data_IF_869341951829
#
_entry.id   IF_869341951829
#
_cell.length_a   1.000
_cell.length_b   1.000
_cell.length_c   1.000
_cell.angle_alpha   90.00
_cell.angle_beta   90.00
_cell.angle_gamma   90.00
#
_symmetry.space_group_name_H-M   'P 1'
#
loop_
_entity.id
_entity.type
_entity.pdbx_description
1 polymer ?
#
# COMPACT_ATOMS: atom_id res chain seq x y z
N UNK A 1 8.16 3.29 21.73
CA UNK A 1 8.46 2.83 20.91
C UNK A 1 7.62 2.32 19.74
N UNK A 2 7.38 0.69 20.46
CA UNK A 2 6.56 0.01 19.09
C UNK A 2 5.44 0.88 19.12
N UNK A 3 4.24 1.32 19.98
CA UNK A 3 3.15 2.53 19.64
C UNK A 3 3.79 3.68 18.12
N UNK A 4 4.43 3.93 18.31
CA UNK A 4 5.08 5.12 17.85
C UNK A 4 5.60 4.82 16.45
N UNK A 5 6.04 3.29 16.36
CA UNK A 5 6.44 2.83 15.13
C UNK A 5 5.24 2.28 13.78
N UNK A 6 4.28 1.99 15.00
CA UNK A 6 2.47 1.46 14.30
C UNK A 6 2.17 2.80 13.75
N UNK A 7 2.25 4.07 14.30
CA UNK A 7 1.31 5.12 14.23
C UNK A 7 1.86 5.53 12.88
N UNK A 8 3.85 5.68 12.68
CA UNK A 8 4.17 5.89 11.69
C UNK A 8 3.53 4.96 10.40
N UNK A 9 3.48 3.92 10.28
CA UNK A 9 2.47 2.76 9.44
C UNK A 9 1.15 3.29 9.31
N UNK A 10 0.44 3.87 10.29
CA UNK A 10 -0.55 4.33 10.11
C UNK A 10 -0.41 5.45 8.91
N UNK A 11 0.25 6.48 9.19
CA UNK A 11 0.73 7.87 8.94
C UNK A 11 1.38 7.58 7.17
N UNK A 12 1.60 6.76 7.01
CA UNK A 12 2.56 5.94 5.27
C UNK A 12 0.93 6.48 4.42
N UNK A 13 0.24 5.73 5.29
CA UNK A 13 -1.20 5.59 4.29
C UNK A 13 -1.87 6.85 4.33
N UNK A 14 -2.20 7.47 4.88
CA UNK A 14 -2.86 9.15 4.93
C UNK A 14 -1.88 9.79 4.08
N UNK A 15 0.22 9.53 4.28
CA UNK A 15 0.63 10.31 3.26
C UNK A 15 0.52 9.69 1.84
N UNK A 16 0.27 8.55 1.34
CA UNK A 16 0.18 8.32 0.28
C UNK A 16 -1.19 8.93 -0.55
N UNK A 17 -2.15 8.91 0.47
CA UNK A 17 -3.57 9.72 -0.51
C UNK A 17 -3.42 11.15 -0.32
N UNK A 18 -2.53 11.58 0.71
CA UNK A 18 -2.26 13.37 0.21
C UNK A 18 -1.39 13.82 -0.41
N UNK A 19 -0.47 12.77 -0.60
CA UNK A 19 0.66 12.71 -1.79
C UNK A 19 0.23 12.70 -3.15
N UNK A 20 -0.76 11.80 -3.52
CA UNK A 20 -1.58 11.49 -5.03
C UNK A 20 -2.12 13.10 -5.07
N UNK A 21 -3.22 13.14 -4.18
CA UNK A 21 -3.89 14.76 -4.06
C UNK A 21 -3.17 15.63 -4.65
N UNK A 22 -2.43 15.96 -3.80
CA UNK A 22 -1.28 17.35 -4.18
C UNK A 22 -0.81 17.29 -4.75
N UNK A 23 -0.22 16.19 -5.28
CA UNK A 23 0.61 15.92 -7.09
C UNK A 23 -0.10 16.10 -8.00
N UNK A 24 -1.63 15.81 -7.80
CA UNK A 24 -2.91 15.99 -9.35
C UNK A 24 -3.14 17.24 -9.18
N UNK A 25 -3.44 18.29 -8.65
CA UNK A 25 -3.70 19.67 -8.58
C UNK A 25 -2.62 20.28 -8.98
N UNK A 26 -1.26 19.79 -9.22
CA UNK A 26 -0.36 20.76 -9.93
C UNK A 26 -0.17 20.26 -11.26
N UNK A 27 -1.07 19.08 -11.93
CA UNK A 27 -1.04 18.94 -13.02
C UNK A 27 -2.45 19.09 -14.11
N UNK A 28 -2.65 20.40 -14.50
CA UNK A 28 -3.73 20.94 -15.41
C UNK A 28 -4.09 19.33 -16.79
N UNK A 29 -5.34 19.17 -16.73
CA UNK A 29 -5.52 17.98 -17.26
C UNK A 29 -5.42 16.49 -16.81
N UNK A 30 -4.82 16.76 -15.81
CA UNK A 30 -4.81 15.12 -15.58
C UNK A 30 -6.10 14.68 -15.09
N UNK A 31 -5.73 13.16 -15.46
CA UNK A 31 -6.88 12.35 -14.98
C UNK A 31 -7.12 10.88 -14.14
N UNK A 32 -7.77 11.23 -12.91
CA UNK A 32 -7.82 10.00 -11.76
C UNK A 32 -8.12 8.98 -12.76
N UNK A 33 -8.87 8.88 -13.65
CA UNK A 33 -10.00 7.90 -14.54
C UNK A 33 -9.06 7.21 -15.64
N UNK A 34 -8.03 7.57 -16.38
CA UNK A 34 -7.28 7.51 -17.67
C UNK A 34 -6.09 7.22 -16.90
N UNK A 35 -5.39 8.21 -16.24
CA UNK A 35 -4.05 7.63 -15.93
C UNK A 35 -3.51 6.87 -14.77
N UNK A 36 -2.25 6.18 -14.42
CA UNK A 36 -1.89 6.16 -13.75
C UNK A 36 -1.79 7.56 -12.65
N UNK A 37 -1.76 6.50 -11.10
CA UNK A 37 -0.97 7.54 -10.07
C UNK A 37 0.94 7.91 -10.17
N UNK A 38 1.36 6.74 -10.65
CA UNK A 38 2.90 6.91 -11.04
C UNK A 38 2.99 7.54 -11.78
N UNK A 39 2.31 8.03 -12.86
CA UNK A 39 2.56 8.95 -13.91
C UNK A 39 2.61 10.74 -13.49
N UNK A 40 2.48 11.03 -11.91
CA UNK A 40 2.57 12.28 -11.56
C UNK A 40 3.85 12.23 -10.93
N UNK A 41 4.79 11.00 -10.73
CA UNK A 41 6.26 11.05 -10.73
C UNK A 41 6.91 10.80 -11.80
N UNK A 42 6.52 10.93 -12.82
CA UNK A 42 7.56 10.68 -14.13
C UNK A 42 7.89 12.25 -14.52
N UNK A 43 8.38 12.02 -15.93
CA UNK A 43 9.22 13.38 -16.34
C UNK A 43 7.81 14.16 -17.21
N UNK A 44 6.80 13.58 -17.17
CA UNK A 44 6.06 13.80 -18.07
C UNK A 44 4.89 15.24 -17.00
N UNK A 45 5.13 14.75 -15.75
CA UNK A 45 4.76 15.51 -14.70
C UNK A 45 4.80 17.42 -14.81
N UNK A 46 4.17 18.17 -14.61
CA UNK A 46 5.29 19.61 -14.24
C UNK A 46 5.55 19.36 -12.85
N UNK A 47 5.16 18.80 -11.94
CA UNK A 47 6.45 18.75 -10.98
C UNK A 47 6.28 17.49 -9.84
N UNK A 48 6.85 16.61 -10.38
CA UNK A 48 7.31 15.01 -10.24
C UNK A 48 7.73 14.73 -8.89
N UNK A 49 8.62 15.66 -8.57
CA UNK A 49 9.13 15.80 -7.23
C UNK A 49 8.27 15.75 -6.06
N UNK A 50 7.01 16.28 -6.16
CA UNK A 50 5.87 16.02 -5.18
C UNK A 50 5.57 14.49 -4.93
N UNK A 51 5.29 14.12 -6.29
CA UNK A 51 5.25 12.41 -6.07
C UNK A 51 6.14 11.88 -5.45
N UNK A 52 7.25 12.12 -5.90
CA UNK A 52 8.37 10.93 -5.75
C UNK A 52 8.53 11.17 -4.42
N UNK A 53 8.65 12.22 -3.91
CA UNK A 53 9.24 12.36 -2.34
C UNK A 53 8.05 12.31 -1.52
N UNK A 54 6.91 12.32 -1.83
CA UNK A 54 5.77 12.09 -0.86
C UNK A 54 5.81 10.30 -0.65
N UNK A 55 5.58 9.94 -2.06
CA UNK A 55 5.93 8.03 -2.14
C UNK A 55 6.89 7.49 -1.37
N UNK A 56 8.49 8.26 -1.85
CA UNK A 56 9.33 7.85 -0.67
C UNK A 56 9.02 7.31 0.59
N UNK A 57 8.87 8.81 1.15
CA UNK A 57 8.45 9.42 2.32
C UNK A 57 7.72 7.99 3.19
N UNK A 58 6.06 7.99 2.35
CA UNK A 58 5.15 7.20 2.47
C UNK A 58 5.60 5.48 2.71
N UNK A 59 6.65 5.06 1.92
CA UNK A 59 7.26 3.86 1.66
C UNK A 59 8.54 3.58 3.36
N UNK A 60 9.11 4.42 3.04
CA UNK A 60 9.78 4.49 5.01
C UNK A 60 9.27 4.47 5.73
N UNK A 61 7.80 5.32 6.00
CA UNK A 61 6.80 5.19 6.87
C UNK A 61 6.49 3.67 7.55
N UNK A 62 5.98 2.97 6.13
CA UNK A 62 5.45 2.04 5.45
C UNK A 62 6.98 0.39 6.44
N UNK A 63 7.62 0.69 5.72
CA UNK A 63 8.79 0.29 6.47
C UNK A 63 8.76 -0.15 7.93
N UNK A 64 8.60 0.95 8.55
CA UNK A 64 8.59 1.68 9.94
C UNK A 64 7.66 0.89 10.78
N UNK A 65 6.22 1.04 9.85
CA UNK A 65 5.30 0.18 10.41
C UNK A 65 5.31 -1.25 10.46
N UNK A 66 5.71 -1.63 9.66
CA UNK A 66 5.61 -3.12 9.31
C UNK A 66 7.11 -3.61 10.45
N UNK A 67 7.94 -3.19 10.90
CA UNK A 67 9.15 -3.39 12.18
C UNK A 67 8.31 -3.49 13.31
N UNK A 68 7.54 -2.64 13.39
CA UNK A 68 6.36 -2.23 14.38
C UNK A 68 5.35 -3.36 14.46
N UNK A 69 4.85 -3.65 13.37
CA UNK A 69 4.07 -5.32 13.55
C UNK A 69 5.11 -6.53 14.34
N UNK A 70 6.37 -6.28 13.89
CA UNK A 70 6.99 -7.73 13.72
C UNK A 70 6.97 -7.33 15.62
N UNK A 71 7.73 -6.19 15.69
CA UNK A 71 7.76 -5.96 17.39
C UNK A 71 6.70 -5.98 18.43
N UNK A 72 5.69 -5.52 17.62
CA UNK A 72 4.12 -5.96 18.45
C UNK A 72 4.31 -7.53 18.93
N UNK A 73 4.30 -8.01 17.68
CA UNK A 73 4.05 -9.43 17.48
C UNK A 73 4.75 -10.07 18.74
N UNK A 74 6.06 -9.86 18.34
CA UNK A 74 7.18 -10.90 18.64
C UNK A 74 7.15 -10.63 20.35
N UNK A 75 6.47 -9.49 21.22
CA UNK A 75 6.45 -9.59 22.77
C UNK A 75 5.04 -10.09 22.91
N UNK A 76 4.11 -11.00 22.23
CA UNK A 76 3.00 -11.61 22.68
C UNK A 76 3.31 -12.41 21.83
N UNK A 77 4.34 -13.20 21.70
CA UNK A 77 4.44 -14.97 21.44
C UNK A 77 4.17 -15.35 20.10
N UNK A 78 3.72 -14.24 19.52
CA UNK A 78 3.00 -14.56 17.95
C UNK A 78 4.21 -14.02 16.50
N UNK A 79 5.58 -14.45 16.98
CA UNK A 79 6.37 -13.96 16.23
C UNK A 79 5.99 -14.56 14.95
N UNK A 80 6.14 -15.71 14.45
CA UNK A 80 5.54 -16.32 13.10
C UNK A 80 4.72 -15.70 12.44
N UNK A 81 3.38 -15.75 12.67
CA UNK A 81 2.33 -15.22 11.85
C UNK A 81 2.58 -13.35 11.91
N UNK A 82 2.68 -12.98 13.30
CA UNK A 82 2.86 -11.28 13.18
C UNK A 82 4.27 -11.00 12.67
N UNK A 83 5.29 -11.87 12.60
CA UNK A 83 6.56 -11.15 11.88
C UNK A 83 6.41 -11.42 10.26
N UNK A 84 5.94 -12.34 9.83
CA UNK A 84 5.90 -12.34 8.64
C UNK A 84 4.10 -11.15 7.99
N UNK A 85 3.64 -11.22 8.73
CA UNK A 85 2.52 -9.61 8.57
C UNK A 85 3.61 -8.90 8.57
N UNK A 86 3.92 -8.19 9.31
CA UNK A 86 5.05 -7.38 9.72
C UNK A 86 6.27 -7.43 7.93
N UNK A 87 6.61 -8.23 7.92
CA UNK A 87 7.39 -8.32 6.77
C UNK A 87 6.83 -7.87 5.42
N UNK A 88 5.54 -8.53 5.52
CA UNK A 88 4.93 -8.38 3.81
C UNK A 88 4.27 -6.80 3.86
N UNK A 89 4.30 -6.41 5.21
CA UNK A 89 3.94 -5.12 5.04
C UNK A 89 5.00 -4.15 4.74
N UNK A 90 6.64 -4.26 5.13
CA UNK A 90 8.08 -3.82 4.69
C UNK A 90 8.38 -4.14 3.39
N UNK A 91 7.58 -5.79 2.97
CA UNK A 91 8.11 -5.19 1.45
C UNK A 91 7.22 -4.30 0.49
N UNK A 92 5.93 -3.95 1.20
CA UNK A 92 5.25 -3.24 0.70
C UNK A 92 5.89 -1.55 0.66
N UNK A 93 6.27 -1.17 1.60
CA UNK A 93 7.04 -0.18 2.23
C UNK A 93 7.99 -0.14 0.94
N UNK A 94 8.62 -1.06 1.17
CA UNK A 94 10.14 -1.03 0.06
C UNK A 94 9.96 -0.77 -1.34
N UNK A 95 8.52 -1.64 -1.83
CA UNK A 95 7.79 -1.06 -2.97
C UNK A 95 7.93 0.33 -3.57
N UNK A 96 7.28 1.09 -2.36
CA UNK A 96 6.96 2.09 -2.25
C UNK A 96 8.19 3.43 -2.20
N UNK A 97 9.10 2.55 -2.05
CA UNK A 97 10.19 3.57 -1.81
C UNK A 97 11.18 3.29 -3.15
N UNK A 98 11.20 1.96 -4.29
CA UNK A 98 11.51 1.73 -5.27
C UNK A 98 10.88 2.65 -6.00
N UNK A 99 9.32 2.56 -5.79
CA UNK A 99 8.44 3.43 -7.05
C UNK A 99 8.57 4.96 -6.95
N UNK A 100 9.23 5.53 -5.57
CA UNK A 100 9.42 6.95 -5.56
C UNK A 100 11.10 7.46 -6.09
N UNK A 101 12.06 6.48 -6.18
CA UNK A 101 13.23 6.90 -6.28
C UNK A 101 13.67 6.53 -7.52
N UNK A 102 12.67 5.48 -8.21
CA UNK A 102 12.75 4.79 -9.98
C UNK A 102 10.91 4.87 -10.32
N UNK A 103 11.43 6.46 -10.81
CA UNK A 103 10.21 6.82 -11.63
C UNK A 103 10.18 6.16 -12.90
N UNK A 104 8.73 5.94 -13.22
CA UNK A 104 8.24 5.49 -14.40
C UNK A 104 8.74 6.38 -15.97
N UNK A 105 9.68 5.93 -16.37
CA UNK A 105 9.44 4.43 -17.10
C UNK A 105 10.37 3.30 -16.52
N UNK A 106 11.15 3.93 -15.54
CA UNK A 106 12.41 3.12 -14.82
C UNK A 106 11.66 1.25 -14.41
N UNK A 107 12.93 0.17 -15.36
CA UNK A 107 12.15 -1.12 -14.86
C UNK A 107 11.91 -1.37 -13.32
N UNK A 108 13.26 -0.51 -12.62
CA UNK A 108 12.59 -0.69 -10.75
C UNK A 108 11.46 -0.03 -9.93
N UNK A 109 11.19 0.59 -10.99
CA UNK A 109 9.70 1.37 -10.66
C UNK A 109 8.76 0.25 -9.82
N UNK A 110 8.84 -1.07 -10.54
CA UNK A 110 7.73 -1.71 -9.75
C UNK A 110 8.62 -2.80 -8.73
N UNK A 111 9.51 -2.18 -7.72
CA UNK A 111 10.06 -2.77 -6.64
C UNK A 111 9.64 -4.11 -7.12
N UNK A 112 10.31 -4.91 -8.11
CA UNK A 112 10.08 -6.54 -8.14
C UNK A 112 9.24 -7.09 -7.59
N UNK A 113 8.00 -6.43 -7.64
CA UNK A 113 6.68 -7.43 -7.57
C UNK A 113 6.27 -7.51 -5.96
N UNK A 114 7.06 -6.51 -5.08
CA UNK A 114 7.05 -6.65 -3.40
C UNK A 114 5.83 -6.45 -3.21
N UNK A 115 4.99 -5.54 -3.54
CA UNK A 115 3.51 -4.64 -3.40
C UNK A 115 2.93 -6.03 -3.36
N UNK A 116 3.11 -7.03 -4.21
CA UNK A 116 2.38 -8.14 -4.28
C UNK A 116 1.80 -8.95 -2.80
N UNK A 117 3.36 -9.05 -1.44
CA UNK A 117 3.68 -9.14 -0.68
C UNK A 117 2.27 -8.89 0.04
N UNK A 118 2.11 -7.71 0.22
CA UNK A 118 0.83 -7.12 1.24
C UNK A 118 -0.50 -8.05 1.09
N UNK A 119 -0.44 -8.56 -0.24
CA UNK A 119 -2.15 -9.16 0.12
C UNK A 119 -2.11 -9.92 1.68
N UNK A 120 -1.11 -10.67 1.69
CA UNK A 120 -0.68 -11.90 2.49
C UNK A 120 -1.01 -11.32 3.94
N UNK A 121 -0.74 -10.06 4.11
CA UNK A 121 -1.37 -8.99 5.08
C UNK A 121 -2.41 -9.20 6.15
N UNK A 122 -3.39 -9.12 5.93
CA UNK A 122 -4.74 -9.48 6.49
C UNK A 122 -4.88 -11.05 6.79
N UNK A 123 -4.57 -12.21 5.72
CA UNK A 123 -4.27 -13.84 6.27
C UNK A 123 -3.58 -13.86 7.55
N UNK A 124 -2.88 -13.31 7.55
CA UNK A 124 -1.75 -13.46 7.93
C UNK A 124 -1.95 -12.96 9.43
N UNK A 125 -2.59 -11.80 9.62
CA UNK A 125 -3.01 -10.87 11.11
C UNK A 125 -4.24 -11.70 11.36
N UNK A 126 -5.31 -12.51 10.73
CA UNK A 126 -6.28 -13.33 11.00
C UNK A 126 -5.49 -14.17 11.70
N UNK A 127 -4.45 -14.75 11.28
CA UNK A 127 -3.84 -16.30 12.50
C UNK A 127 -2.92 -15.45 13.22
N UNK A 128 -2.37 -14.12 13.55
CA UNK A 128 -1.50 -14.31 14.30
C UNK A 128 -2.41 -13.49 15.58
N UNK A 129 -3.85 -12.94 15.29
CA UNK A 129 -4.49 -12.36 15.80
C UNK A 129 -6.15 -13.46 16.43
N UNK A 130 -5.51 -14.27 16.21
CA UNK A 130 -6.34 -15.72 16.51
C UNK A 130 -7.59 -16.16 18.43
N UNK A 131 -8.38 -15.63 18.71
CA UNK A 131 -8.66 -15.95 19.57
C UNK A 131 -8.35 -14.40 20.77
N UNK A 132 -8.40 -13.04 19.68
CA UNK A 132 -7.72 -12.08 20.51
C UNK A 132 -8.62 -11.39 19.88
N UNK A 133 -9.60 -10.59 18.73
CA UNK A 133 -10.14 -10.12 18.38
C UNK A 133 -11.71 -10.54 17.91
N UNK A 134 -12.76 -9.43 18.01
CA UNK A 134 -14.14 -9.80 17.50
C UNK A 134 -13.96 -10.26 16.13
N UNK A 135 -15.34 -11.36 16.06
CA UNK A 135 -15.83 -11.13 14.66
C UNK A 135 -15.84 -10.00 13.61
N UNK A 136 -16.16 -8.85 14.06
CA UNK A 136 -16.57 -7.85 13.01
C UNK A 136 -15.06 -7.32 12.90
N UNK A 137 -13.89 -8.11 13.28
CA UNK A 137 -12.19 -7.56 12.87
C UNK A 137 -11.72 -8.60 11.93
N UNK A 138 -12.30 -9.76 12.08
CA UNK A 138 -11.79 -10.38 11.12
C UNK A 138 -12.75 -10.17 9.96
N UNK A 139 -14.06 -10.09 9.75
CA UNK A 139 -14.73 -9.79 8.34
C UNK A 139 -14.28 -8.57 7.97
N UNK A 140 -13.46 -7.62 8.76
CA UNK A 140 -13.20 -6.37 7.78
C UNK A 140 -11.29 -6.66 7.39
N UNK A 141 -11.23 -7.34 8.01
CA UNK A 141 -9.74 -8.78 7.46
C UNK A 141 -9.68 -9.13 6.18
N UNK A 142 -10.77 -9.95 6.24
CA UNK A 142 -11.67 -11.39 4.88
C UNK A 142 -11.63 -9.62 3.93
N UNK A 143 -12.58 -8.94 4.22
CA UNK A 143 -13.22 -7.70 2.80
C UNK A 143 -11.58 -6.89 2.76
N UNK A 144 -10.57 -6.89 3.42
CA UNK A 144 -9.27 -6.23 2.72
C UNK A 144 -8.34 -7.56 1.77
N UNK A 145 -8.76 -8.55 2.44
CA UNK A 145 -7.91 -9.41 1.77
C UNK A 145 -9.00 -9.90 0.27
N UNK A 146 -10.37 -10.10 0.27
CA UNK A 146 -11.01 -10.48 -1.09
C UNK A 146 -10.98 -9.22 -1.67
N UNK A 147 -10.94 -8.04 -1.56
CA UNK A 147 -11.30 -6.78 -2.46
C UNK A 147 -9.58 -6.69 -2.68
N UNK A 148 -8.38 -6.67 -2.20
CA UNK A 148 -7.02 -6.17 -2.70
C UNK A 148 -7.06 -7.64 -3.62
N UNK A 149 -7.08 -9.01 -3.25
CA UNK A 149 -6.80 -10.21 -4.27
C UNK A 149 -7.62 -9.32 -5.36
N UNK A 150 -9.27 -9.63 -4.81
CA UNK A 150 -9.88 -8.74 -6.27
C UNK A 150 -9.78 -7.78 -7.15
N UNK A 151 -9.09 -6.99 -6.86
CA UNK A 151 -8.44 -5.58 -7.59
C UNK A 151 -7.88 -5.69 -8.60
N UNK A 152 -6.36 -7.06 -7.29
CA UNK A 152 -5.34 -7.27 -8.37
C UNK A 152 -5.74 -8.25 -9.49
N UNK A 153 -6.36 -9.25 -9.26
CA UNK A 153 -6.70 -9.62 -10.49
C UNK A 153 -7.34 -9.36 -11.51
N UNK A 154 -8.08 -8.18 -11.31
CA UNK A 154 -8.91 -7.48 -12.43
C UNK A 154 -7.59 -6.33 -12.96
N UNK A 155 -6.35 -5.93 -12.13
CA UNK A 155 -5.53 -5.32 -13.09
C UNK A 155 -4.50 -5.99 -13.36
N UNK A 156 -4.67 -7.02 -13.49
CA UNK A 156 -4.00 -8.91 -14.55
C UNK A 156 -4.59 -9.06 -15.39
N UNK A 157 -5.69 -8.51 -15.45
CA UNK A 157 -6.50 -8.93 -17.06
C UNK A 157 -7.82 -9.97 -16.74
N UNK A 158 -8.21 -9.95 -15.63
CA UNK A 158 -9.13 -10.53 -15.08
C UNK A 158 -10.82 -10.27 -15.44
N UNK A 159 -11.15 -10.39 -16.57
CA UNK A 159 -12.26 -10.27 -16.82
C UNK A 159 -12.28 -8.91 -17.98
N UNK A 160 -11.09 -8.76 -18.37
CA UNK A 160 -11.11 -7.65 -19.40
C UNK A 160 -11.29 -6.30 -19.38
N UNK A 161 -11.90 -6.11 -18.02
CA UNK A 161 -12.04 -5.23 -17.27
C UNK A 161 -11.23 -3.69 -17.74
N UNK A 162 -10.07 -3.80 -17.76
CA UNK A 162 -9.15 -2.31 -17.67
C UNK A 162 -8.76 -2.33 -19.08
N UNK A 163 -8.48 -0.88 -19.80
CA UNK A 163 -8.90 -0.81 -20.52
C UNK A 163 -7.93 1.05 -20.25
N UNK A 164 -7.08 1.52 -21.16
CA UNK A 164 -7.01 2.42 -21.19
C UNK A 164 -7.27 3.70 -20.67
N UNK A 165 -9.26 3.43 -21.18
CA UNK A 165 -9.60 4.53 -21.10
C UNK A 165 -10.44 4.34 -19.32
N UNK A 166 -9.83 3.50 -18.46
CA UNK A 166 -10.24 3.43 -17.37
C UNK A 166 -8.99 2.77 -16.26
N UNK A 167 -8.03 2.82 -16.45
CA UNK A 167 -6.69 1.83 -15.90
C UNK A 167 -6.47 3.07 -14.55
N UNK A 168 -6.67 4.09 -14.57
CA UNK A 168 -6.24 4.75 -13.69
C UNK A 168 -7.35 4.70 -12.57
N UNK A 169 -8.39 4.43 -12.76
CA UNK A 169 -9.99 4.42 -12.04
C UNK A 169 -9.47 3.07 -11.01
N UNK A 170 -9.25 1.98 -11.94
CA UNK A 170 -8.98 0.14 -11.57
C UNK A 170 -7.73 0.33 -9.80
N UNK A 171 -6.54 1.36 -10.28
CA UNK A 171 -5.75 1.24 -9.93
C UNK A 171 -5.96 2.36 -8.30
N UNK A 172 -6.44 3.21 -9.03
CA UNK A 172 -7.29 4.00 -6.84
C UNK A 172 -8.47 2.91 -7.00
N UNK A 173 -9.14 2.18 -7.24
CA UNK A 173 -9.79 1.24 -6.55
C UNK A 173 -8.86 0.83 -5.90
N UNK A 174 -7.87 -0.18 -6.59
CA UNK A 174 -7.21 -0.83 -5.65
C UNK A 174 -6.42 -0.51 -4.46
N UNK A 175 -5.88 0.72 -4.69
CA UNK A 175 -5.23 1.82 -4.15
C UNK A 175 -6.14 2.15 -2.28
N UNK A 176 -7.07 2.51 -2.57
CA UNK A 176 -7.95 2.88 -1.44
C UNK A 176 -8.07 1.38 -0.44
N UNK A 177 -8.45 0.38 -1.46
CA UNK A 177 -8.46 -1.03 -0.61
C UNK A 177 -7.26 -1.22 -0.04
N UNK A 178 -6.38 -1.41 -0.74
CA UNK A 178 -4.92 -1.71 -0.11
C UNK A 178 -4.18 -1.13 0.90
N UNK A 179 -4.55 0.05 1.01
CA UNK A 179 -3.64 1.45 1.71
C UNK A 179 -4.52 1.37 2.82
N UNK A 180 -5.69 1.74 2.74
CA UNK A 180 -6.47 2.00 3.68
C UNK A 180 -7.01 0.59 4.91
N UNK A 181 -6.22 -0.51 4.20
CA UNK A 181 -6.22 -1.99 5.30
C UNK A 181 -4.89 -1.72 5.83
N UNK A 182 -3.73 -0.87 5.39
CA UNK A 182 -2.11 -0.81 6.07
C UNK A 182 -2.83 -0.09 6.84
N UNK A 183 -2.87 0.71 6.52
CA UNK A 183 -3.59 1.84 7.70
C UNK A 183 -4.32 1.44 9.05
N UNK A 184 -5.70 0.97 8.74
CA UNK A 184 -6.28 0.19 9.31
C UNK A 184 -5.00 -0.96 10.66
N UNK A 185 -4.59 -1.69 9.83
CA UNK A 185 -3.42 -2.93 10.50
C UNK A 185 -3.06 -2.14 11.49
N UNK A 186 -2.12 -1.13 11.16
CA UNK A 186 -1.20 -0.29 12.12
C UNK A 186 -1.90 0.79 13.09
N UNK A 187 -3.08 0.87 13.36
CA UNK A 187 -4.14 2.05 14.11
C UNK A 187 -4.36 1.16 15.38
#
# INVERSE_FOLDING_TARGET
MTRTMLEAGAGAALLYFLTVIVASLTWPGYSHVTQYASELGSAAAPHPEIFNIGITTAGALGVIGGLGLISFFAQRGRWLSGGLAGLSLCAWGVAMLMGGLHPMPDPLHNGFGLMLGVTATPLLLMIALRGRVGGAFYFLLGLWFIGTAGLLAIMFGVGSLVTMKNVGLWQRALAVVMISGIGFSCA
#
